data_IF_917017594821
#
_entry.id   IF_917017594821
#
_cell.length_a   1.000
_cell.length_b   1.000
_cell.length_c   1.000
_cell.angle_alpha   90.00
_cell.angle_beta   90.00
_cell.angle_gamma   90.00
#
_symmetry.space_group_name_H-M   'P 1'
#
loop_
_entity.id
_entity.type
_entity.pdbx_description
1 polymer ?
#
# COMPACT_ATOMS: atom_id res chain seq x y z
N UNK A 1 -35.56 -16.07 -8.91
CA UNK A 1 -35.04 -16.91 -9.98
C UNK A 1 -35.28 -16.36 -11.27
N UNK A 2 -33.89 -15.33 -10.67
CA UNK A 2 -33.27 -14.46 -12.37
C UNK A 2 -31.51 -14.58 -12.13
N UNK A 3 -31.95 -15.26 -13.68
CA UNK A 3 -30.54 -15.99 -14.12
C UNK A 3 -29.11 -15.02 -14.13
N UNK A 4 -28.21 -16.32 -13.91
CA UNK A 4 -26.46 -15.89 -13.67
C UNK A 4 -26.03 -15.19 -15.18
N UNK A 5 -26.11 -14.09 -15.37
CA UNK A 5 -25.69 -13.85 -16.88
C UNK A 5 -23.87 -13.64 -16.29
N UNK A 6 -23.15 -14.75 -17.40
CA UNK A 6 -21.72 -14.55 -17.85
C UNK A 6 -21.30 -13.71 -17.80
N UNK A 7 -20.82 -12.71 -17.31
CA UNK A 7 -20.22 -11.47 -18.21
C UNK A 7 -18.43 -11.62 -18.41
N UNK A 8 -18.43 -12.33 -19.45
CA UNK A 8 -17.03 -12.88 -19.61
C UNK A 8 -16.09 -11.28 -20.36
N UNK A 9 -15.87 -10.02 -19.62
CA UNK A 9 -15.14 -9.15 -20.07
C UNK A 9 -13.80 -9.94 -20.87
N UNK A 10 -13.65 -9.71 -22.17
CA UNK A 10 -12.62 -9.97 -22.79
C UNK A 10 -12.08 -8.80 -22.59
N UNK A 11 -11.49 -7.95 -22.13
CA UNK A 11 -10.54 -6.59 -22.20
C UNK A 11 -9.58 -6.90 -22.95
N UNK A 12 -9.26 -7.26 -23.97
CA UNK A 12 -8.22 -6.84 -25.08
C UNK A 12 -7.66 -5.39 -24.40
N UNK A 13 -6.64 -5.26 -23.96
CA UNK A 13 -5.97 -4.04 -24.23
C UNK A 13 -4.67 -4.22 -23.53
N UNK A 14 -3.56 -4.80 -24.15
CA UNK A 14 -1.90 -4.78 -23.72
C UNK A 14 -1.92 -5.03 -22.76
N UNK A 15 -1.21 -6.58 -22.44
CA UNK A 15 -0.33 -7.05 -21.64
C UNK A 15 0.42 -8.08 -21.68
N UNK A 16 0.39 -9.14 -22.96
CA UNK A 16 1.33 -10.09 -23.39
C UNK A 16 2.57 -10.35 -23.32
N UNK A 17 3.03 -9.20 -23.46
CA UNK A 17 4.84 -8.71 -23.65
C UNK A 17 5.01 -7.84 -22.61
N UNK A 18 4.68 -8.13 -21.15
CA UNK A 18 5.11 -7.12 -20.36
C UNK A 18 5.20 -7.78 -18.99
N UNK A 19 6.08 -8.91 -18.82
CA UNK A 19 6.34 -9.05 -17.48
C UNK A 19 7.25 -10.57 -17.60
N UNK A 20 7.86 -10.51 -16.36
CA UNK A 20 9.08 -11.88 -16.31
C UNK A 20 8.28 -13.11 -16.08
N UNK A 21 8.88 -14.23 -16.61
CA UNK A 21 9.60 -15.41 -16.61
C UNK A 21 10.01 -15.78 -15.59
N UNK A 22 9.61 -16.17 -14.21
CA UNK A 22 10.61 -16.22 -12.87
C UNK A 22 11.59 -17.77 -13.29
N UNK A 23 12.52 -17.85 -12.64
CA UNK A 23 13.27 -19.23 -12.93
C UNK A 23 12.39 -20.62 -13.17
N UNK A 24 11.72 -20.55 -11.89
CA UNK A 24 10.55 -21.78 -12.12
C UNK A 24 9.60 -21.87 -13.05
N UNK A 25 10.01 -21.36 -13.48
CA UNK A 25 9.04 -21.09 -15.12
C UNK A 25 7.46 -20.11 -14.84
N UNK A 26 6.69 -19.94 -13.31
CA UNK A 26 5.89 -18.90 -13.61
C UNK A 26 5.85 -17.57 -13.77
N UNK A 27 4.57 -17.23 -14.81
CA UNK A 27 4.68 -15.75 -15.05
C UNK A 27 3.83 -14.86 -14.13
N UNK A 28 4.68 -13.74 -13.68
CA UNK A 28 4.05 -12.86 -12.93
C UNK A 28 3.11 -11.67 -13.78
N UNK A 29 2.24 -11.10 -13.71
CA UNK A 29 1.79 -9.94 -14.20
C UNK A 29 1.22 -8.96 -12.96
N UNK A 30 1.18 -7.69 -13.17
CA UNK A 30 0.62 -6.44 -12.07
C UNK A 30 -0.67 -6.00 -13.02
N UNK A 31 -1.58 -5.61 -12.07
CA UNK A 31 -2.82 -5.33 -12.87
C UNK A 31 -3.52 -4.19 -12.31
N UNK A 32 -4.18 -3.21 -12.91
CA UNK A 32 -4.83 -2.53 -12.26
C UNK A 32 -6.08 -2.44 -12.50
N UNK A 33 -6.86 -3.53 -13.06
CA UNK A 33 -7.85 -4.28 -12.98
C UNK A 33 -8.88 -3.50 -12.21
N UNK A 34 -8.39 -3.66 -10.21
CA UNK A 34 -9.07 -3.61 -9.53
C UNK A 34 -9.51 -1.89 -9.23
N UNK A 35 -8.70 -1.11 -9.99
CA UNK A 35 -8.88 0.51 -10.21
C UNK A 35 -10.09 0.92 -11.43
N UNK A 36 -11.15 1.45 -11.20
CA UNK A 36 -12.14 1.59 -12.11
C UNK A 36 -12.02 2.46 -13.27
N UNK A 37 -12.67 2.10 -14.47
CA UNK A 37 -11.98 3.25 -16.05
C UNK A 37 -12.53 4.17 -15.42
N UNK A 38 -11.80 5.79 -15.51
CA UNK A 38 -12.80 7.14 -15.40
C UNK A 38 -14.07 7.63 -16.53
N UNK A 39 -13.97 6.81 -17.16
CA UNK A 39 -14.49 6.78 -18.54
C UNK A 39 -16.19 5.91 -18.49
N UNK A 40 -16.10 5.28 -17.68
CA UNK A 40 -17.34 3.99 -17.44
C UNK A 40 -18.39 5.40 -16.46
N UNK A 41 -19.71 5.24 -16.95
CA UNK A 41 -20.30 6.01 -16.38
C UNK A 41 -20.88 5.18 -14.97
N UNK A 42 -19.94 4.87 -13.89
CA UNK A 42 -19.95 4.76 -12.56
C UNK A 42 -20.66 5.77 -11.51
N UNK A 43 -21.25 4.94 -10.42
CA UNK A 43 -21.64 6.15 -9.30
C UNK A 43 -21.02 7.64 -9.81
N UNK A 44 -21.26 8.63 -9.23
CA UNK A 44 -20.62 10.05 -8.88
C UNK A 44 -19.13 9.58 -7.91
N UNK A 45 -17.98 9.89 -8.38
CA UNK A 45 -17.13 9.55 -7.29
C UNK A 45 -16.78 11.30 -6.63
N UNK A 46 -16.67 11.29 -5.85
CA UNK A 46 -16.64 12.22 -4.64
C UNK A 46 -14.80 12.71 -5.30
N UNK A 47 -14.65 13.84 -4.91
CA UNK A 47 -13.49 14.99 -5.79
C UNK A 47 -12.59 14.10 -4.16
N UNK A 48 -11.05 13.99 -5.22
CA UNK A 48 -10.23 13.39 -4.15
C UNK A 48 -10.06 12.22 -3.70
N UNK A 49 -11.34 11.32 -4.31
CA UNK A 49 -11.67 9.72 -4.04
C UNK A 49 -11.64 9.29 -5.56
N UNK A 50 -11.61 8.31 -5.29
CA UNK A 50 -11.51 6.99 -6.69
C UNK A 50 -12.24 6.17 -6.23
N UNK A 51 -12.73 5.24 -7.49
CA UNK A 51 -13.42 3.40 -6.93
C UNK A 51 -12.67 2.60 -7.63
N UNK A 52 -12.58 1.44 -6.18
CA UNK A 52 -11.49 0.47 -6.96
C UNK A 52 -12.43 -0.95 -6.13
N UNK A 53 -12.24 -2.16 -6.78
CA UNK A 53 -13.02 -3.21 -6.15
C UNK A 53 -11.92 -4.10 -5.72
N UNK A 54 -12.40 -4.09 -4.42
CA UNK A 54 -11.66 -5.04 -3.46
C UNK A 54 -12.61 -6.19 -2.96
N UNK A 55 -11.40 -7.07 -1.99
CA UNK A 55 -12.43 -8.45 -1.70
C UNK A 55 -13.22 -8.16 -0.99
N UNK A 56 -14.71 -8.94 -1.00
CA UNK A 56 -15.61 -8.79 0.04
C UNK A 56 -15.26 -10.11 1.17
N UNK A 57 -14.95 -8.68 2.26
CA UNK A 57 -14.50 -9.59 3.79
C UNK A 57 -15.61 -10.48 4.39
N UNK A 58 -17.19 -10.35 3.89
CA UNK A 58 -18.28 -10.50 4.36
C UNK A 58 -18.40 -12.63 3.58
N UNK A 59 -17.29 -12.74 2.71
CA UNK A 59 -17.47 -13.86 2.21
C UNK A 59 -16.23 -14.36 1.51
N UNK A 60 -15.61 -16.01 2.50
CA UNK A 60 -14.81 -16.26 2.44
C UNK A 60 -14.68 -16.99 1.26
N UNK A 61 -13.40 -16.74 0.94
CA UNK A 61 -12.92 -16.79 -1.21
C UNK A 61 -11.82 -17.67 -0.38
N UNK A 62 -11.44 -19.06 -1.34
CA UNK A 62 -9.98 -19.72 -1.85
C UNK A 62 -9.88 -19.32 -3.16
N UNK A 63 -8.95 -18.61 -3.08
CA UNK A 63 -8.00 -18.46 -3.81
C UNK A 63 -7.46 -19.46 -5.27
N UNK A 64 -7.58 -20.84 -4.88
CA UNK A 64 -7.70 -21.90 -5.36
C UNK A 64 -8.55 -22.29 -6.80
N UNK A 65 -9.84 -21.64 -6.17
CA UNK A 65 -11.56 -21.54 -6.69
C UNK A 65 -11.84 -21.21 -8.36
N UNK A 66 -11.99 -21.82 -9.10
CA UNK A 66 -12.46 -21.41 -10.46
C UNK A 66 -13.51 -20.24 -10.58
N UNK A 67 -14.20 -19.90 -9.91
CA UNK A 67 -15.31 -19.05 -9.31
C UNK A 67 -14.37 -17.61 -9.30
N UNK A 68 -14.94 -16.72 -9.91
CA UNK A 68 -14.70 -15.14 -9.75
C UNK A 68 -14.54 -14.72 -8.30
N UNK A 69 -13.57 -13.98 -7.68
CA UNK A 69 -12.74 -13.56 -6.50
C UNK A 69 -14.70 -12.54 -6.14
N UNK A 70 -15.27 -13.11 -4.89
CA UNK A 70 -16.22 -11.82 -4.20
C UNK A 70 -15.39 -10.52 -4.56
N UNK A 71 -15.79 -9.81 -4.97
CA UNK A 71 -15.36 -8.39 -5.04
C UNK A 71 -16.91 -7.19 -4.78
N UNK A 72 -16.67 -6.46 -3.95
CA UNK A 72 -17.27 -5.19 -3.56
C UNK A 72 -16.46 -3.62 -4.10
N UNK A 73 -17.31 -2.88 -4.56
CA UNK A 73 -17.19 -1.55 -4.63
C UNK A 73 -16.81 -0.74 -3.71
N UNK A 74 -15.23 0.21 -3.49
CA UNK A 74 -15.14 0.66 -2.27
C UNK A 74 -14.57 2.88 -2.52
N UNK A 75 -14.49 3.13 -2.22
CA UNK A 75 -14.01 4.40 -2.21
C UNK A 75 -12.63 4.63 -1.26
N UNK A 76 -11.63 4.72 -2.41
CA UNK A 76 -10.39 5.06 -1.93
C UNK A 76 -10.07 6.52 -2.07
N UNK A 77 -8.91 7.20 -1.34
CA UNK A 77 -8.14 8.59 -1.51
C UNK A 77 -7.28 8.29 -2.43
N UNK A 78 -7.21 9.64 -3.44
CA UNK A 78 -6.73 9.64 -4.53
C UNK A 78 -4.90 9.48 -4.14
N UNK A 79 -4.30 8.56 -4.55
CA UNK A 79 -3.22 8.23 -4.06
C UNK A 79 -1.69 9.51 -4.88
N UNK A 80 -1.12 9.65 -3.76
CA UNK A 80 -0.08 10.97 -3.80
C UNK A 80 1.47 10.44 -4.52
N UNK A 81 1.74 8.66 -3.97
CA UNK A 81 2.75 8.29 -4.50
C UNK A 81 2.81 7.20 -5.43
N UNK A 82 3.62 6.27 -6.02
CA UNK A 82 4.22 5.41 -6.59
C UNK A 82 3.38 4.36 -5.12
N UNK A 83 4.17 4.21 -4.07
CA UNK A 83 3.42 3.36 -3.06
C UNK A 83 1.82 3.53 -2.93
N UNK A 84 1.37 4.19 -2.85
CA UNK A 84 0.06 4.43 -2.39
C UNK A 84 -0.97 4.14 -2.95
N UNK A 85 -0.68 4.11 -4.69
CA UNK A 85 -0.99 3.20 -5.76
C UNK A 85 -0.61 2.26 -5.93
N UNK A 86 0.31 1.12 -5.36
CA UNK A 86 0.40 -0.12 -5.41
C UNK A 86 -0.58 -0.67 -4.22
N UNK A 87 -0.82 0.01 -3.43
CA UNK A 87 -1.96 -0.87 -2.72
C UNK A 87 -3.31 -1.29 -3.51
N UNK A 88 -3.59 -1.08 -4.39
CA UNK A 88 -4.14 -1.18 -5.34
C UNK A 88 -3.85 -2.16 -6.57
N UNK A 89 -2.84 -2.14 -6.76
CA UNK A 89 -2.31 -2.95 -7.80
C UNK A 89 -2.31 -4.52 -7.22
N UNK A 90 -3.32 -5.12 -8.07
CA UNK A 90 -2.96 -6.64 -7.85
C UNK A 90 -1.55 -7.67 -8.71
N UNK A 91 -1.18 -8.19 -8.14
CA UNK A 91 -0.35 -9.67 -8.95
C UNK A 91 -1.02 -10.74 -9.03
N UNK A 92 -0.61 -10.92 -10.09
CA UNK A 92 -1.17 -12.42 -10.55
C UNK A 92 -0.05 -13.42 -11.56
N UNK A 93 -0.41 -14.08 -11.17
CA UNK A 93 0.00 -15.48 -11.47
C UNK A 93 -0.30 -17.06 -12.26
N UNK A 94 0.41 -17.13 -13.36
CA UNK A 94 0.42 -18.17 -13.61
C UNK A 94 1.14 -19.52 -13.43
N UNK A 95 1.30 -20.55 -13.44
CA UNK A 95 2.26 -21.87 -14.01
C UNK A 95 2.62 -21.57 -14.88
N UNK A 96 3.79 -22.46 -16.04
CA UNK A 96 4.10 -22.74 -16.97
C UNK A 96 3.38 -22.76 -18.25
N UNK A 97 2.42 -23.59 -17.57
CA UNK A 97 1.32 -24.33 -18.70
C UNK A 97 0.10 -24.28 -18.34
N UNK A 98 -0.32 -22.86 -17.22
CA UNK A 98 -1.50 -22.44 -17.07
C UNK A 98 -1.55 -21.45 -18.48
N UNK A 99 -2.73 -21.32 -19.15
CA UNK A 99 -3.20 -20.68 -19.67
C UNK A 99 -3.77 -19.13 -19.16
N UNK A 100 -4.47 -19.83 -18.04
CA UNK A 100 -5.33 -18.39 -17.51
C UNK A 100 -4.24 -17.84 -16.46
N UNK A 101 -4.04 -16.21 -16.56
CA UNK A 101 -3.20 -15.77 -15.37
C UNK A 101 -4.29 -15.28 -14.36
N UNK A 102 -4.63 -15.62 -12.85
CA UNK A 102 -5.31 -15.67 -11.61
C UNK A 102 -4.54 -14.45 -10.66
N UNK A 103 -5.53 -13.71 -9.96
CA UNK A 103 -5.37 -13.27 -8.91
C UNK A 103 -5.90 -14.31 -7.65
N UNK A 104 -4.67 -13.92 -6.80
CA UNK A 104 -5.11 -15.08 -5.58
C UNK A 104 -5.39 -14.79 -4.27
N UNK A 105 -5.73 -13.14 -4.61
CA UNK A 105 -5.85 -12.28 -3.74
C UNK A 105 -4.56 -11.10 -3.33
N UNK A 106 -3.28 -11.55 -3.86
CA UNK A 106 -2.24 -11.06 -3.66
C UNK A 106 -2.17 -9.69 -4.41
N UNK A 107 -2.03 -9.04 -3.25
CA UNK A 107 -2.18 -7.20 -3.40
C UNK A 107 -0.30 -6.91 -3.79
N UNK A 108 -0.21 -5.66 -4.68
CA UNK A 108 1.56 -5.77 -4.90
C UNK A 108 1.69 -5.17 -3.90
N UNK A 109 1.47 -4.07 -2.40
CA UNK A 109 2.08 -3.67 -1.66
C UNK A 109 2.29 -4.37 -0.31
N UNK A 110 1.01 -5.87 -0.31
CA UNK A 110 1.46 -6.65 0.80
C UNK A 110 1.14 -8.20 0.13
N UNK A 111 1.93 -7.96 -0.91
CA UNK A 111 2.46 -9.21 -0.81
C UNK A 111 3.48 -10.39 -0.73
N UNK A 112 3.02 -10.99 0.72
CA UNK A 112 4.00 -12.09 0.95
C UNK A 112 4.36 -13.21 0.22
N UNK A 113 5.86 -13.52 0.22
CA UNK A 113 6.45 -14.63 -0.86
C UNK A 113 5.46 -15.89 -0.96
N UNK A 114 4.63 -16.51 -2.17
CA UNK A 114 3.57 -17.19 -1.97
C UNK A 114 4.30 -18.86 -1.70
N UNK A 115 3.95 -19.58 -0.97
CA UNK A 115 5.00 -20.76 -0.96
C UNK A 115 5.47 -21.85 -2.10
N UNK A 116 4.76 -21.55 -3.11
CA UNK A 116 5.07 -22.00 -4.65
C UNK A 116 6.47 -21.07 -4.90
N UNK A 117 6.67 -20.29 -4.05
CA UNK A 117 8.09 -19.34 -4.69
C UNK A 117 9.05 -19.86 -4.10
N UNK A 118 10.14 -20.32 -4.97
CA UNK A 118 11.54 -20.59 -4.03
C UNK A 118 12.14 -19.45 -3.75
N UNK A 119 13.42 -19.47 -3.20
CA UNK A 119 13.66 -17.80 -3.05
C UNK A 119 14.59 -17.39 -4.56
N UNK A 120 15.33 -18.19 -5.60
CA UNK A 120 15.56 -17.47 -6.19
C UNK A 120 14.12 -16.79 -7.37
N UNK A 121 13.12 -17.48 -7.15
CA UNK A 121 12.27 -16.52 -7.69
C UNK A 121 11.71 -15.34 -6.95
N UNK A 122 11.89 -15.40 -5.91
CA UNK A 122 10.87 -14.43 -5.26
C UNK A 122 12.01 -13.56 -4.94
N UNK A 123 13.54 -13.53 -5.36
CA UNK A 123 14.63 -12.34 -5.66
C UNK A 123 14.38 -11.78 -7.39
N UNK A 124 13.56 -12.55 -8.05
CA UNK A 124 14.06 -11.98 -9.32
C UNK A 124 12.55 -11.64 -9.38
N UNK A 125 11.06 -11.51 -8.67
CA UNK A 125 10.12 -10.95 -8.25
C UNK A 125 10.52 -9.34 -8.20
N UNK A 126 10.99 -9.71 -6.56
CA UNK A 126 11.20 -7.98 -6.13
C UNK A 126 12.23 -7.17 -6.72
N UNK A 127 13.51 -8.35 -7.75
CA UNK A 127 14.08 -7.27 -8.70
C UNK A 127 13.16 -6.92 -9.82
N UNK A 128 12.32 -7.52 -10.30
CA UNK A 128 11.56 -7.16 -10.94
C UNK A 128 10.29 -5.41 -10.88
N UNK A 129 9.95 -5.86 -9.69
CA UNK A 129 9.18 -4.96 -8.79
C UNK A 129 9.76 -3.52 -8.66
N UNK A 130 11.21 -3.73 -8.45
CA UNK A 130 11.99 -2.69 -8.36
C UNK A 130 12.62 -1.62 -10.30
N UNK A 131 12.21 -2.52 -11.22
CA UNK A 131 12.39 -1.97 -12.53
C UNK A 131 11.84 -0.31 -13.06
N UNK A 132 11.89 0.53 -13.89
CA UNK A 132 11.36 1.71 -14.14
C UNK A 132 10.21 1.33 -14.88
N UNK A 133 10.16 -0.10 -15.82
CA UNK A 133 8.90 -0.91 -16.25
C UNK A 133 7.79 -0.78 -15.04
N UNK A 134 8.40 -1.25 -14.07
CA UNK A 134 6.88 -1.33 -12.70
C UNK A 134 6.76 -0.21 -12.37
N UNK A 135 7.78 1.34 -12.23
CA UNK A 135 7.28 2.35 -11.62
C UNK A 135 6.10 3.32 -12.93
N UNK A 136 6.70 2.64 -14.28
CA UNK A 136 5.85 3.68 -14.79
C UNK A 136 4.37 2.89 -15.19
N UNK A 137 4.57 1.56 -14.97
CA UNK A 137 3.04 0.50 -14.51
C UNK A 137 2.06 1.60 -13.41
N UNK A 138 3.04 2.17 -12.20
CA UNK A 138 2.41 2.49 -11.32
C UNK A 138 1.71 3.88 -11.45
N UNK A 139 2.75 4.50 -11.78
CA UNK A 139 2.60 6.03 -12.53
C UNK A 139 0.60 5.92 -13.54
N UNK A 140 0.96 5.06 -14.38
CA UNK A 140 -0.23 4.90 -15.30
C UNK A 140 -1.44 4.51 -14.53
N UNK A 141 -1.22 3.54 -13.44
CA UNK A 141 -2.29 3.34 -12.15
C UNK A 141 -2.79 4.44 -11.67
N UNK A 142 -1.61 5.07 -11.22
CA UNK A 142 -2.06 6.41 -10.40
C UNK A 142 -3.00 7.74 -11.12
N UNK A 143 -2.27 8.03 -12.55
CA UNK A 143 -3.33 8.78 -13.13
C UNK A 143 -4.33 8.21 -13.23
N UNK A 144 -5.03 6.75 -13.36
CA UNK A 144 -6.28 6.39 -13.53
C UNK A 144 -7.13 7.00 -12.32
N UNK A 145 -6.18 6.89 -10.99
CA UNK A 145 -7.20 7.38 -9.79
C UNK A 145 -7.16 8.69 -9.61
N UNK A 146 -6.38 9.74 -10.20
CA UNK A 146 -6.52 10.74 -10.22
C UNK A 146 -7.26 11.52 -11.08
N UNK A 147 -7.71 11.10 -12.36
CA UNK A 147 -8.41 11.34 -13.61
C UNK A 147 -10.13 11.02 -12.62
N UNK A 148 -10.46 9.94 -12.12
CA UNK A 148 -11.49 9.49 -11.08
C UNK A 148 -11.58 10.92 -10.44
N UNK A 149 -10.81 11.16 -9.44
CA UNK A 149 -10.93 11.92 -8.44
C UNK A 149 -11.04 13.34 -8.77
N UNK A 150 -10.71 13.68 -10.04
CA UNK A 150 -10.66 14.73 -10.93
C UNK A 150 -12.23 14.82 -11.83
N UNK A 151 -13.17 13.91 -11.77
CA UNK A 151 -14.21 13.60 -12.47
C UNK A 151 -15.25 14.32 -11.73
N UNK A 152 -15.61 15.42 -12.03
CA UNK A 152 -16.48 16.51 -11.16
C UNK A 152 -17.97 15.09 -11.21
N UNK A 153 -18.14 14.80 -10.01
CA UNK A 153 -19.56 14.27 -9.85
C UNK A 153 -20.20 15.09 -9.02
N UNK A 154 -21.52 15.45 -9.39
CA UNK A 154 -22.23 16.63 -9.01
C UNK A 154 -22.68 15.77 -7.73
N UNK A 155 -22.45 16.95 -6.18
CA UNK A 155 -22.38 16.63 -4.87
C UNK A 155 -23.61 15.52 -4.87
N UNK A 156 -23.24 14.90 -3.34
CA UNK A 156 -24.83 13.92 -2.66
C UNK A 156 -24.30 12.29 -2.95
N UNK A 157 -23.45 11.97 -2.16
CA UNK A 157 -23.74 10.80 -1.72
C UNK A 157 -24.32 10.48 -0.41
N UNK A 158 -25.36 9.85 -0.18
CA UNK A 158 -26.21 9.44 1.22
C UNK A 158 -24.98 9.26 2.37
N UNK A 159 -25.11 10.46 3.45
CA UNK A 159 -24.27 9.66 4.84
C UNK A 159 -24.14 8.20 5.13
N UNK A 160 -25.12 7.29 4.36
CA UNK A 160 -24.98 6.08 4.76
C UNK A 160 -23.78 5.49 3.43
N UNK A 161 -23.08 5.90 2.69
CA UNK A 161 -22.15 5.42 2.17
C UNK A 161 -21.29 5.91 3.16
N UNK A 162 -20.71 6.93 4.27
CA UNK A 162 -19.39 7.58 4.69
C UNK A 162 -19.50 6.66 5.78
N UNK A 163 -20.42 6.01 6.50
CA UNK A 163 -20.45 4.88 7.95
C UNK A 163 -19.79 3.84 7.83
N UNK A 164 -19.55 2.98 6.78
CA UNK A 164 -18.36 1.92 7.01
C UNK A 164 -17.02 1.68 7.23
N UNK A 165 -16.63 2.33 8.02
CA UNK A 165 -15.52 1.54 8.74
C UNK A 165 -15.16 0.08 8.20
N UNK A 166 -14.34 -0.23 7.24
CA UNK A 166 -14.42 -1.72 7.53
C UNK A 166 -13.85 -2.12 8.35
N UNK A 167 -14.44 -3.49 8.61
CA UNK A 167 -14.32 -5.04 9.23
C UNK A 167 -12.95 -5.48 8.04
N UNK A 168 -11.62 -5.81 8.16
CA UNK A 168 -10.95 -6.50 9.08
C UNK A 168 -11.55 -8.16 8.52
N UNK A 169 -10.60 -8.36 7.37
CA UNK A 169 -10.08 -9.66 7.58
C UNK A 169 -8.97 -10.34 6.23
N UNK A 170 -7.52 -10.10 5.85
CA UNK A 170 -7.14 -10.32 5.24
C UNK A 170 -5.97 -9.95 4.61
N UNK A 171 -4.87 -8.85 5.37
CA UNK A 171 -3.77 -8.85 4.73
C UNK A 171 -3.51 -7.55 4.33
N UNK A 172 -4.56 -7.22 3.21
CA UNK A 172 -4.33 -5.11 2.90
C UNK A 172 -4.35 -4.66 4.14
N UNK A 173 -5.02 -5.18 5.07
CA UNK A 173 -4.84 -4.17 6.65
C UNK A 173 -3.45 -3.84 6.88
N UNK A 174 -2.85 -4.43 6.69
CA UNK A 174 -1.54 -3.85 7.33
C UNK A 174 -0.69 -3.03 6.90
N UNK A 175 -0.85 -3.16 5.54
CA UNK A 175 0.34 -2.40 4.63
C UNK A 175 -0.22 -0.81 4.38
N UNK A 176 -1.90 -0.89 4.27
CA UNK A 176 -3.30 0.38 4.79
C UNK A 176 -3.05 1.15 6.43
N UNK A 177 -2.65 -0.32 7.15
CA UNK A 177 -2.47 0.28 8.35
C UNK A 177 -0.69 0.85 8.74
N UNK A 178 -0.03 0.69 7.99
CA UNK A 178 1.70 1.17 7.95
C UNK A 178 1.29 2.66 6.90
N UNK A 179 0.88 2.84 6.13
CA UNK A 179 0.88 3.73 5.22
C UNK A 179 -0.17 5.11 5.66
N UNK A 180 -1.28 4.28 6.43
CA UNK A 180 -1.82 5.53 7.54
C UNK A 180 -1.42 6.04 9.15
N UNK A 181 -0.32 5.06 8.78
CA UNK A 181 0.58 5.14 10.30
C UNK A 181 1.53 6.22 9.97
N UNK A 182 2.22 6.12 8.59
CA UNK A 182 3.35 7.11 8.10
C UNK A 182 2.73 8.66 8.20
N UNK A 183 0.72 8.87 8.13
CA UNK A 183 0.30 10.32 7.98
C UNK A 183 -0.04 10.28 9.15
N UNK A 184 0.09 9.62 10.23
CA UNK A 184 -0.71 9.78 11.26
C UNK A 184 0.42 10.07 12.39
N UNK A 185 1.57 9.42 12.24
CA UNK A 185 2.71 10.09 12.74
C UNK A 185 3.49 11.66 13.19
N UNK A 186 2.95 12.22 12.16
CA UNK A 186 3.38 13.69 12.13
C UNK A 186 1.79 14.67 12.86
N UNK A 187 0.69 13.89 12.59
CA UNK A 187 0.09 14.57 13.99
C UNK A 187 -0.10 14.06 15.00
N UNK A 188 0.16 13.07 15.64
CA UNK A 188 0.97 12.83 16.71
C UNK A 188 1.73 13.68 17.27
N UNK A 189 2.86 13.67 16.60
CA UNK A 189 4.15 14.38 16.56
C UNK A 189 3.69 16.13 17.24
N UNK A 190 2.77 16.57 15.90
CA UNK A 190 2.37 17.95 16.24
C UNK A 190 1.83 18.22 17.73
N UNK A 191 0.83 16.89 18.11
CA UNK A 191 -0.28 17.20 19.02
C UNK A 191 0.81 17.16 20.95
N UNK A 192 2.00 16.04 20.72
CA UNK A 192 3.03 16.18 21.30
C UNK A 192 3.75 17.53 21.37
N UNK A 193 4.04 18.33 21.07
CA UNK A 193 5.17 19.25 20.77
C UNK A 193 3.90 20.59 21.15
N UNK A 194 2.64 21.09 20.64
CA UNK A 194 1.89 21.12 21.14
C UNK A 194 1.43 21.02 23.16
N UNK A 195 1.06 19.79 23.51
CA UNK A 195 0.88 19.37 24.94
C UNK A 195 2.39 19.72 25.92
N UNK A 196 3.59 19.77 25.08
CA UNK A 196 4.80 20.20 25.58
C UNK A 196 5.21 21.68 25.62
N UNK A 197 4.40 22.47 24.82
CA UNK A 197 4.40 23.89 24.84
C UNK A 197 3.49 24.34 25.51
N UNK A 198 2.40 23.47 25.59
CA UNK A 198 1.65 24.17 27.02
C UNK A 198 1.66 23.56 28.18
N UNK A 199 3.01 22.56 28.76
CA UNK A 199 2.90 22.25 29.81
C UNK A 199 1.99 21.15 30.34
N UNK A 200 1.46 20.36 29.50
CA UNK A 200 0.26 19.59 29.74
C UNK A 200 1.16 17.95 29.61
N UNK A 201 2.24 17.61 30.23
CA UNK A 201 2.65 16.47 30.82
C UNK A 201 1.91 15.49 30.08
N UNK A 202 0.91 15.24 30.61
CA UNK A 202 -0.39 13.84 30.93
C UNK A 202 -0.16 13.52 29.25
N UNK A 203 -0.80 14.59 28.31
CA UNK A 203 -1.13 14.92 26.69
C UNK A 203 -0.07 14.30 26.50
N UNK A 204 1.32 15.10 26.84
CA UNK A 204 2.58 14.22 25.61
C UNK A 204 2.95 13.44 26.05
N UNK A 205 3.33 12.66 27.17
CA UNK A 205 3.25 11.49 27.76
C UNK A 205 2.50 10.33 26.90
N UNK A 206 1.15 10.43 26.81
CA UNK A 206 -0.02 9.77 25.82
C UNK A 206 0.46 9.89 24.63
N UNK A 207 1.11 11.10 23.95
CA UNK A 207 1.64 10.77 22.72
C UNK A 207 2.60 9.58 22.41
N UNK A 208 3.21 10.23 22.82
CA UNK A 208 4.50 9.07 22.94
C UNK A 208 4.12 7.83 22.97
N UNK A 209 3.88 7.14 24.26
CA UNK A 209 3.18 6.18 24.32
C UNK A 209 2.20 5.63 23.05
N UNK A 210 1.65 6.30 22.27
CA UNK A 210 1.10 6.41 20.90
C UNK A 210 2.15 5.71 19.80
N UNK A 211 3.00 6.58 19.79
CA UNK A 211 4.00 6.53 19.05
C UNK A 211 5.08 4.68 18.99
N UNK A 212 5.09 4.98 20.57
CA UNK A 212 5.53 3.82 20.65
C UNK A 212 5.19 1.81 20.37
N UNK A 213 3.65 2.48 20.59
CA UNK A 213 2.67 1.33 20.18
C UNK A 213 2.47 1.05 18.56
N UNK A 214 3.01 2.51 17.97
CA UNK A 214 3.18 1.98 16.32
C UNK A 214 3.99 1.54 15.96
N UNK A 215 5.41 1.41 16.54
CA UNK A 215 6.52 0.79 16.66
C UNK A 215 6.14 -0.22 16.67
N UNK A 216 5.85 -0.90 18.14
CA UNK A 216 5.60 -2.02 18.36
C UNK A 216 4.60 -3.11 17.15
N UNK A 217 3.93 -2.39 16.86
CA UNK A 217 2.47 -3.06 15.46
C UNK A 217 3.44 -3.18 14.13
N UNK A 218 4.63 -2.14 14.18
CA UNK A 218 5.32 -2.09 12.56
C UNK A 218 6.52 -3.36 12.55
N UNK A 219 7.28 -3.21 14.11
CA UNK A 219 8.19 -4.25 14.19
C UNK A 219 7.65 -5.37 14.27
N UNK A 220 6.40 -6.20 14.62
CA UNK A 220 5.78 -7.13 14.60
C UNK A 220 5.88 -7.62 13.36
N UNK A 221 5.50 -6.60 12.19
CA UNK A 221 5.67 -6.82 10.67
C UNK A 221 7.04 -7.12 9.81
N UNK A 222 7.59 -6.60 10.31
CA UNK A 222 9.45 -7.23 9.80
C UNK A 222 9.77 -8.06 10.30
N UNK A 223 9.17 -9.43 10.67
CA UNK A 223 9.39 -10.78 10.82
C UNK A 223 8.62 -11.52 9.65
N UNK A 224 7.67 -11.14 8.51
CA UNK A 224 7.05 -11.51 7.66
C UNK A 224 8.12 -11.11 6.35
N UNK A 225 7.90 -11.99 5.32
CA UNK A 225 8.14 -11.46 4.40
C UNK A 225 7.71 -10.98 3.45
N UNK A 226 7.98 -9.40 2.83
CA UNK A 226 6.82 -9.03 1.93
C UNK A 226 7.58 -7.60 1.93
N UNK A 227 6.91 -6.85 0.85
CA UNK A 227 7.50 -5.10 -0.05
C UNK A 227 6.40 -4.38 1.33
N UNK A 228 5.59 -4.95 1.99
CA UNK A 228 5.75 -4.04 2.94
C UNK A 228 6.42 -3.59 4.63
N UNK A 229 7.27 -4.55 4.09
CA UNK A 229 8.04 -4.48 5.42
C UNK A 229 9.03 -2.91 5.14
N UNK A 230 9.42 -2.41 3.95
CA UNK A 230 9.65 -0.95 3.30
C UNK A 230 8.58 -0.23 3.75
N UNK A 231 7.24 -0.27 4.43
CA UNK A 231 6.56 0.64 5.06
C UNK A 231 6.58 0.51 6.85
N UNK A 232 6.97 -0.73 6.96
CA UNK A 232 7.30 -1.02 8.39
C UNK A 232 8.63 -0.18 8.97
N UNK A 233 9.79 -0.70 8.19
CA UNK A 233 11.27 0.21 8.25
C UNK A 233 10.71 1.98 8.25
N UNK A 234 9.81 2.24 6.94
CA UNK A 234 9.75 3.67 7.22
C UNK A 234 9.41 4.18 8.46
N UNK A 235 7.78 3.56 8.50
CA UNK A 235 6.83 3.60 9.95
C UNK A 235 7.93 4.09 11.29
N UNK A 236 8.75 2.90 11.50
CA UNK A 236 9.87 3.09 12.52
C UNK A 236 10.78 3.81 12.70
N UNK A 237 11.14 4.34 11.60
CA UNK A 237 12.66 5.61 10.96
C UNK A 237 11.23 6.55 11.43
N UNK A 238 10.60 7.26 11.33
CA UNK A 238 9.62 8.62 11.60
C UNK A 238 8.97 8.22 12.53
N UNK A 239 8.60 7.30 13.24
CA UNK A 239 8.21 7.47 14.63
C UNK A 239 9.56 7.73 15.60
N UNK A 240 10.38 6.96 15.27
CA UNK A 240 11.73 6.91 16.24
C UNK A 240 12.81 8.38 15.99
N UNK A 241 12.17 9.45 15.34
CA UNK A 241 12.81 10.68 14.79
C UNK A 241 11.84 11.71 16.08
N UNK A 242 10.62 11.07 16.51
CA UNK A 242 9.55 11.84 17.24
C UNK A 242 10.17 11.34 18.80
N UNK A 243 10.28 10.38 19.01
CA UNK A 243 10.79 10.38 20.44
C UNK A 243 12.39 9.77 20.57
N UNK A 244 13.05 10.70 19.68
CA UNK A 244 14.20 11.13 20.06
C UNK A 244 15.65 9.65 19.60
N UNK A 245 14.86 8.62 19.33
CA UNK A 245 15.77 7.25 19.16
C UNK A 245 16.07 7.51 17.64
N UNK A 246 17.44 8.67 17.67
CA UNK A 246 18.21 8.55 16.36
C UNK A 246 18.86 7.72 15.56
N UNK A 247 19.84 6.63 16.22
CA UNK A 247 20.20 5.41 16.43
C UNK A 247 18.93 4.38 15.57
N UNK A 248 17.98 4.44 15.74
CA UNK A 248 16.79 3.25 15.29
C UNK A 248 16.06 4.12 14.12
N UNK A 249 16.68 5.44 14.14
CA UNK A 249 15.63 6.28 12.83
C UNK A 249 16.51 5.74 11.93
N UNK A 250 18.07 6.20 11.32
CA UNK A 250 18.67 6.15 10.47
C UNK A 250 19.16 4.58 10.31
N UNK A 251 18.84 3.17 11.38
CA UNK A 251 19.16 1.95 10.64
C UNK A 251 18.04 1.83 9.87
N UNK A 252 16.46 2.18 10.65
CA UNK A 252 15.51 1.69 10.08
C UNK A 252 15.07 2.84 8.83
N UNK A 253 15.52 3.88 8.30
CA UNK A 253 15.32 4.38 7.05
C UNK A 253 16.86 4.10 5.95
N UNK A 254 17.77 3.21 6.42
CA UNK A 254 18.90 2.79 5.43
C UNK A 254 18.08 1.30 5.21
N UNK A 255 17.38 0.16 5.94
CA UNK A 255 16.91 -0.27 5.84
C UNK A 255 15.56 -0.49 4.61
N UNK A 256 14.82 0.29 4.89
CA UNK A 256 13.73 1.07 4.07
C UNK A 256 14.40 1.45 2.24
N UNK A 257 15.60 2.02 2.24
CA UNK A 257 15.73 2.33 1.01
C UNK A 257 16.32 1.45 0.11
N UNK A 258 17.07 -0.07 1.00
CA UNK A 258 17.23 -0.78 0.81
C UNK A 258 16.65 -2.19 -0.12
N UNK A 259 15.23 -1.74 0.69
CA UNK A 259 14.25 -2.78 0.17
C UNK A 259 13.16 -2.19 -0.82
N UNK A 260 13.11 -0.78 -1.10
CA UNK A 260 12.31 0.08 -1.77
C UNK A 260 12.87 1.05 -2.77
N UNK A 261 13.99 0.60 -4.36
CA UNK A 261 14.71 0.98 -5.07
C UNK A 261 14.01 2.37 -5.10
N UNK A 262 14.71 3.63 -5.17
CA UNK A 262 14.95 4.67 -5.33
C UNK A 262 14.36 5.79 -5.02
N UNK A 263 14.80 5.32 -3.13
CA UNK A 263 14.55 6.21 -1.96
C UNK A 263 15.21 6.73 -1.56
N UNK A 264 16.46 6.44 -1.65
CA UNK A 264 17.54 7.06 -0.59
C UNK A 264 17.66 8.47 -0.44
N UNK A 265 17.04 8.85 -1.25
CA UNK A 265 16.70 10.38 -0.51
C UNK A 265 15.82 10.26 1.04
N UNK A 266 15.05 9.13 1.45
CA UNK A 266 14.45 9.40 2.69
C UNK A 266 15.35 9.16 3.64
N UNK A 267 16.53 7.97 3.40
CA UNK A 267 17.65 7.96 4.68
C UNK A 267 18.56 9.26 4.39
N UNK A 268 18.46 9.77 3.33
CA UNK A 268 19.73 10.48 3.57
C UNK A 268 18.71 12.09 4.08
N UNK A 269 17.52 11.81 3.80
CA UNK A 269 16.48 13.25 4.54
C UNK A 269 16.77 13.16 6.16
N UNK A 270 16.24 11.88 6.69
CA UNK A 270 16.36 11.32 7.94
C UNK A 270 17.40 11.23 8.68
N UNK A 271 18.90 11.39 8.06
CA UNK A 271 20.24 11.71 8.53
C UNK A 271 20.70 13.43 8.65
N UNK A 272 19.70 14.16 7.52
CA UNK A 272 19.74 15.20 7.54
C UNK A 272 19.00 15.87 8.87
N UNK A 273 17.62 15.76 9.05
CA UNK A 273 17.42 16.03 10.28
C UNK A 273 18.00 15.32 11.51
N UNK A 274 18.35 14.89 12.19
CA UNK A 274 18.61 14.35 13.02
C UNK A 274 20.37 15.20 13.37
N UNK A 275 21.00 15.24 11.89
CA UNK A 275 22.13 16.09 12.17
C UNK A 275 21.90 17.60 12.35
N UNK A 276 20.71 18.06 11.86
CA UNK A 276 20.75 19.38 12.22
C UNK A 276 20.07 19.45 13.54
N UNK A 277 19.29 18.60 14.31
CA UNK A 277 19.16 18.26 15.87
C UNK A 277 20.17 17.77 16.59
N UNK A 278 21.45 18.05 16.15
CA UNK A 278 22.70 17.97 16.74
C UNK A 278 23.87 18.77 16.83
N UNK A 279 23.23 20.41 16.26
CA UNK A 279 24.02 21.21 16.55
C UNK A 279 23.24 22.02 17.71
N UNK A 280 24.70 21.80 18.85
CA UNK A 280 24.07 22.46 19.87
C UNK A 280 24.00 24.26 20.22
N UNK A 281 23.10 24.17 20.46
CA UNK A 281 22.84 25.72 20.68
C UNK A 281 24.33 26.44 21.86
N UNK A 282 25.25 26.95 21.37
CA UNK A 282 26.41 27.44 21.76
C UNK A 282 27.02 28.63 21.08
N UNK A 283 26.24 29.72 21.41
CA UNK A 283 26.54 30.83 21.85
C UNK A 283 26.13 31.74 22.57
#
# INVERSE_FOLDING_TARGET
MWASSTFGIRTRVGSDRNMPTLPSGIRIWLSMEAILLPDRPFYPCPHGRFWYRDLDPAIEWDPTDSQAAPERFRLGLVPETRLDVAAYVRVLFAAEREPVRRWRGDWLLTLDRPNDLTDPDWDALLGFLGTQRTLAFLDLARDRCVKQGEARGRAGLPEDFLDFGPGLHGRPETARRLAQATTTIESIAAQIRTAEDEGDLEASVHGRNRLESIIEEADRTLDRFGPHRGLAHRVIADASIHLGLGSDAIRHARAFAGIVPGNDAFAAEVEDRLSNVVTPMFD
#
